data_IF_023050284593
#
_entry.id   IF_023050284593
#
_cell.length_a   1.000
_cell.length_b   1.000
_cell.length_c   1.000
_cell.angle_alpha   90.00
_cell.angle_beta   90.00
_cell.angle_gamma   90.00
#
_symmetry.space_group_name_H-M   'P 1'
#
loop_
_entity.id
_entity.type
_entity.pdbx_description
1 polymer ?
#
# COMPACT_ATOMS: atom_id res chain seq x y z
N UNK A 1 29.90 -0.08 27.89
CA UNK A 1 29.48 0.17 26.09
C UNK A 1 27.93 0.42 26.73
N UNK A 2 27.26 1.05 25.98
CA UNK A 2 25.78 1.37 26.16
C UNK A 2 25.24 0.80 25.11
N UNK A 3 24.87 -0.23 25.25
CA UNK A 3 23.70 -0.90 23.98
C UNK A 3 22.59 -0.66 23.93
N UNK A 4 22.48 0.75 23.00
CA UNK A 4 21.00 0.90 22.90
C UNK A 4 20.71 -0.38 21.75
N UNK A 5 19.73 -0.95 22.72
CA UNK A 5 18.50 -2.02 22.33
C UNK A 5 17.67 -1.07 21.08
N UNK A 6 18.22 -1.23 19.93
CA UNK A 6 17.27 -0.85 18.48
C UNK A 6 15.95 -1.83 19.37
N UNK A 7 14.39 -1.19 19.14
CA UNK A 7 13.29 -1.99 19.07
C UNK A 7 13.38 -2.35 17.56
N UNK A 8 13.48 -4.12 18.25
CA UNK A 8 13.18 -4.86 16.66
C UNK A 8 12.09 -4.61 16.33
N UNK A 9 11.89 -4.28 15.16
CA UNK A 9 10.41 -4.28 14.46
C UNK A 9 10.16 -5.20 14.60
N UNK A 10 8.57 -5.06 15.43
CA UNK A 10 7.51 -6.14 15.13
C UNK A 10 7.46 -6.90 13.73
N UNK A 11 7.94 -7.92 12.94
CA UNK A 11 7.17 -8.41 12.24
C UNK A 11 5.97 -8.78 11.92
N UNK A 12 5.07 -7.61 11.02
CA UNK A 12 3.94 -8.28 11.49
C UNK A 12 3.40 -9.59 10.18
N UNK A 13 2.84 -10.48 10.71
CA UNK A 13 2.52 -12.01 10.48
C UNK A 13 1.65 -11.74 9.64
N UNK A 14 1.64 -12.73 8.23
CA UNK A 14 0.33 -12.06 7.31
C UNK A 14 -0.66 -13.93 8.34
N UNK A 15 -1.71 -12.60 8.64
CA UNK A 15 -2.80 -13.37 9.21
C UNK A 15 -4.19 -14.03 8.39
N UNK A 16 -4.61 -14.88 7.88
CA UNK A 16 -5.83 -14.87 7.42
C UNK A 16 -6.65 -14.44 7.86
N UNK A 17 -7.69 -13.05 7.27
CA UNK A 17 -8.24 -12.25 7.92
C UNK A 17 -9.68 -12.30 6.84
N UNK A 18 -10.74 -13.38 6.84
CA UNK A 18 -12.12 -13.03 6.16
C UNK A 18 -11.59 -13.28 4.30
N UNK A 19 -11.02 -14.49 4.16
CA UNK A 19 -10.28 -14.08 2.37
C UNK A 19 -9.25 -13.66 2.26
N UNK A 20 -8.59 -12.72 2.92
CA UNK A 20 -7.31 -11.89 2.36
C UNK A 20 -6.69 -12.13 3.44
N UNK A 21 -4.84 -13.05 3.28
CA UNK A 21 -4.11 -12.71 3.91
C UNK A 21 -3.72 -11.08 4.13
N UNK A 22 -3.44 -11.00 5.55
CA UNK A 22 -2.94 -9.55 5.62
C UNK A 22 -2.20 -9.19 6.69
N UNK A 23 -1.18 -8.59 6.88
CA UNK A 23 -0.61 -8.18 8.11
C UNK A 23 -1.06 -7.93 8.91
N UNK A 24 -0.51 -8.18 10.29
CA UNK A 24 -1.07 -8.17 11.37
C UNK A 24 -0.91 -6.49 11.75
N UNK A 25 -1.32 -5.43 11.94
CA UNK A 25 -1.83 -4.34 12.37
C UNK A 25 -2.57 -3.52 12.83
N UNK A 26 -2.57 -2.55 13.91
CA UNK A 26 -3.68 -1.86 14.45
C UNK A 26 -4.27 -0.92 13.27
N UNK A 27 -5.75 -1.34 12.80
CA UNK A 27 -6.29 -0.67 11.90
C UNK A 27 -6.83 0.60 12.77
N UNK A 28 -6.84 0.86 14.11
CA UNK A 28 -6.69 2.07 14.45
C UNK A 28 -5.66 3.32 14.79
N UNK A 29 -4.72 2.71 14.65
CA UNK A 29 -3.17 3.41 14.54
C UNK A 29 -2.99 4.10 12.51
N UNK A 30 -3.82 3.02 11.81
CA UNK A 30 -3.96 3.15 10.23
C UNK A 30 -5.27 4.66 10.30
N UNK A 31 -5.95 4.26 10.89
CA UNK A 31 -7.25 5.49 10.73
C UNK A 31 -6.73 6.45 11.63
N UNK A 32 -6.26 6.40 12.37
CA UNK A 32 -5.36 7.76 12.83
C UNK A 32 -4.60 8.59 12.02
N UNK A 33 -4.04 7.97 11.08
CA UNK A 33 -3.50 8.72 10.02
C UNK A 33 -3.99 9.07 9.44
N UNK A 34 -4.79 8.92 8.74
CA UNK A 34 -6.40 9.09 7.81
C UNK A 34 -5.64 8.95 6.24
N UNK A 35 -6.79 9.54 5.55
CA UNK A 35 -6.51 9.72 4.15
C UNK A 35 -5.40 10.99 4.02
N UNK A 36 -4.80 11.15 2.85
CA UNK A 36 -3.84 12.12 2.34
C UNK A 36 -4.47 13.53 2.38
N UNK A 37 -3.44 14.50 2.03
CA UNK A 37 -3.92 15.35 2.23
C UNK A 37 -3.07 15.37 0.40
N UNK A 38 -4.06 16.51 -0.32
CA UNK A 38 -3.40 16.61 -2.03
C UNK A 38 -2.01 16.57 -2.29
N UNK A 39 -1.80 15.42 -3.33
CA UNK A 39 -0.64 15.10 -3.60
C UNK A 39 0.67 14.49 -2.69
N UNK A 40 0.03 14.19 -1.82
CA UNK A 40 1.14 13.50 -0.21
C UNK A 40 0.72 11.76 -0.51
N UNK A 41 0.34 11.24 -1.46
CA UNK A 41 0.56 10.02 -1.87
C UNK A 41 1.69 8.83 -1.20
N UNK A 42 2.97 9.22 -1.39
CA UNK A 42 4.03 8.71 -1.13
C UNK A 42 4.38 9.00 0.61
N UNK A 43 4.67 10.20 0.81
CA UNK A 43 4.25 10.46 2.22
C UNK A 43 3.63 9.63 2.90
N UNK A 44 2.20 9.34 3.15
CA UNK A 44 0.99 8.50 3.70
C UNK A 44 1.34 7.25 3.19
N UNK A 45 1.55 6.99 2.05
CA UNK A 45 2.09 5.33 2.25
C UNK A 45 3.01 5.06 3.01
N UNK A 46 4.46 5.70 3.00
CA UNK A 46 5.30 5.74 4.05
C UNK A 46 5.01 5.41 5.07
N UNK A 47 4.33 6.27 5.74
CA UNK A 47 3.62 6.39 6.97
C UNK A 47 2.99 5.21 7.38
N UNK A 48 2.37 4.88 6.17
CA UNK A 48 1.38 3.85 6.90
C UNK A 48 2.36 2.24 7.02
N UNK A 49 3.69 1.99 6.16
CA UNK A 49 4.31 1.18 6.16
C UNK A 49 5.54 1.48 7.27
N UNK A 50 5.68 2.65 7.77
CA UNK A 50 6.52 2.72 9.01
C UNK A 50 5.59 2.44 10.65
N UNK A 51 4.28 2.84 10.16
CA UNK A 51 3.53 2.30 11.54
C UNK A 51 3.22 1.00 11.62
N UNK A 52 3.31 -0.06 10.65
CA UNK A 52 2.92 -1.54 10.88
C UNK A 52 4.33 -1.76 11.10
N UNK A 53 5.64 -1.77 11.24
CA UNK A 53 6.78 -2.04 10.67
C UNK A 53 7.08 -1.54 12.28
N UNK A 54 7.11 -0.40 12.85
CA UNK A 54 7.32 -0.13 14.06
C UNK A 54 6.06 0.00 15.33
N UNK A 55 5.13 -0.60 15.05
CA UNK A 55 4.02 -1.08 15.43
C UNK A 55 3.10 0.58 16.67
N UNK A 56 3.64 1.60 16.12
CA UNK A 56 3.18 2.52 16.52
C UNK A 56 3.29 3.62 15.55
N UNK A 57 2.16 4.51 15.72
CA UNK A 57 1.89 5.76 14.85
C UNK A 57 2.70 6.52 14.33
N UNK A 58 3.24 6.81 13.07
CA UNK A 58 4.48 7.31 12.39
C UNK A 58 3.80 8.81 12.65
N UNK A 59 4.74 9.56 12.85
CA UNK A 59 4.47 11.24 12.53
C UNK A 59 5.08 11.77 11.74
N UNK A 60 5.64 10.57 10.34
CA UNK A 60 6.14 11.13 9.13
C UNK A 60 7.59 12.53 9.13
N UNK A 61 7.54 12.99 10.82
CA UNK A 61 8.83 13.97 10.74
C UNK A 61 10.00 13.60 9.69
N UNK A 62 10.71 14.38 8.75
CA UNK A 62 11.81 13.92 8.68
C UNK A 62 11.25 13.28 6.94
N UNK A 63 10.47 12.74 6.58
CA UNK A 63 9.81 12.02 5.29
C UNK A 63 9.36 12.66 4.20
N UNK A 64 9.19 13.71 4.40
CA UNK A 64 8.52 15.08 3.22
C UNK A 64 9.67 16.14 2.72
N UNK A 65 10.16 15.92 1.31
CA UNK A 65 10.45 16.73 1.25
C UNK A 65 10.26 16.98 -0.40
N UNK A 66 9.00 17.97 -0.60
CA UNK A 66 8.35 17.90 -2.35
C UNK A 66 8.10 15.99 -2.99
N UNK A 67 8.58 15.24 -1.84
CA UNK A 67 8.34 14.28 -2.25
C UNK A 67 8.36 13.18 -0.49
N UNK A 68 8.05 12.05 -0.99
CA UNK A 68 8.73 11.21 0.20
C UNK A 68 10.15 10.98 0.01
N UNK A 69 10.86 10.93 1.13
CA UNK A 69 12.05 11.03 1.59
C UNK A 69 11.97 9.45 2.23
N UNK A 70 12.30 8.88 1.10
CA UNK A 70 12.05 7.23 1.22
C UNK A 70 13.66 6.71 2.24
N UNK A 71 14.52 7.18 2.45
CA UNK A 71 15.84 6.29 3.13
C UNK A 71 15.28 6.86 4.59
N UNK A 72 14.49 7.96 4.88
CA UNK A 72 14.18 8.44 5.94
C UNK A 72 13.20 7.56 7.01
N UNK A 73 12.57 6.90 5.66
CA UNK A 73 11.50 5.44 6.51
C UNK A 73 12.56 4.66 6.43
N UNK A 74 13.63 4.28 5.63
CA UNK A 74 14.34 2.78 5.61
C UNK A 74 14.04 2.41 4.52
N UNK A 75 13.08 3.35 3.37
CA UNK A 75 12.71 2.60 2.40
C UNK A 75 14.06 2.78 1.38
N UNK A 76 13.87 1.50 0.20
CA UNK A 76 14.66 1.62 -0.91
C UNK A 76 14.45 1.41 -2.48
N UNK A 77 14.51 1.65 -3.11
CA UNK A 77 13.77 1.53 -4.90
C UNK A 77 14.43 -0.03 -4.61
N UNK A 78 13.17 -0.50 -5.27
CA UNK A 78 13.88 -1.95 -6.13
C UNK A 78 12.92 -1.65 -7.64
N UNK A 79 13.37 -2.38 -9.03
CA UNK A 79 13.24 -2.43 -9.79
C UNK A 79 13.42 -3.60 -10.87
N UNK A 80 11.93 -3.98 -11.42
CA UNK A 80 12.29 -4.93 -12.23
C UNK A 80 11.23 -5.97 -13.29
N UNK A 81 11.24 -6.36 -14.00
CA UNK A 81 9.79 -7.08 -15.10
C UNK A 81 8.59 -7.01 -13.78
N UNK A 82 7.34 -7.05 -14.51
CA UNK A 82 6.52 -7.18 -13.29
C UNK A 82 6.91 -8.49 -12.94
N UNK A 83 6.60 -9.76 -13.24
CA UNK A 83 7.35 -10.79 -12.33
C UNK A 83 8.01 -10.63 -11.34
N UNK A 84 8.85 -9.75 -11.62
CA UNK A 84 10.04 -9.80 -10.87
C UNK A 84 9.54 -8.76 -9.40
N UNK A 85 8.89 -8.37 -10.01
CA UNK A 85 8.24 -6.86 -9.14
C UNK A 85 6.98 -7.80 -8.29
N UNK A 86 6.57 -8.76 -8.85
CA UNK A 86 4.77 -9.10 -7.95
C UNK A 86 5.64 -10.39 -7.31
N UNK A 87 6.82 -11.05 -7.24
CA UNK A 87 7.66 -11.76 -6.25
C UNK A 87 8.04 -11.37 -5.45
N UNK A 88 8.47 -9.57 -5.30
CA UNK A 88 9.46 -8.99 -4.49
C UNK A 88 8.00 -9.19 -3.64
N UNK A 89 6.89 -8.52 -3.75
CA UNK A 89 5.65 -7.99 -3.28
C UNK A 89 5.48 -9.05 -2.30
N UNK A 90 5.49 -10.44 -2.95
CA UNK A 90 5.29 -11.49 -2.50
C UNK A 90 6.47 -12.28 -0.90
N UNK A 91 7.03 -11.80 -1.49
CA UNK A 91 8.23 -12.41 0.18
C UNK A 91 8.59 -11.49 0.69
N UNK A 92 8.46 -10.15 0.55
CA UNK A 92 8.38 -9.42 1.90
C UNK A 92 7.18 -9.11 1.94
N UNK A 93 6.09 -9.36 1.99
CA UNK A 93 4.98 -9.60 2.58
C UNK A 93 5.19 -10.90 3.70
N UNK A 94 5.00 -12.01 3.04
CA UNK A 94 5.49 -13.07 3.53
C UNK A 94 6.56 -12.96 4.65
N UNK A 95 7.52 -12.04 4.69
CA UNK A 95 8.40 -11.36 5.66
C UNK A 95 7.83 -10.41 6.53
N UNK A 96 6.84 -10.20 6.26
CA UNK A 96 5.99 -9.08 7.20
C UNK A 96 5.75 -7.87 6.88
N UNK A 97 6.76 -7.39 6.18
CA UNK A 97 7.12 -6.16 5.13
C UNK A 97 6.03 -5.64 4.59
N UNK A 98 5.61 -4.28 4.74
CA UNK A 98 4.40 -3.59 3.78
C UNK A 98 5.53 -3.06 2.71
N UNK A 99 4.95 -3.22 1.51
CA UNK A 99 6.07 -2.80 0.49
C UNK A 99 4.90 -1.82 -0.36
N UNK A 100 5.63 -0.49 -0.38
CA UNK A 100 5.08 0.54 -1.27
C UNK A 100 4.92 0.60 -2.66
N UNK A 101 3.96 0.62 -3.40
CA UNK A 101 3.82 0.20 -5.00
C UNK A 101 3.72 1.69 -5.45
N UNK A 102 4.28 2.13 -6.97
CA UNK A 102 4.04 2.87 -7.56
C UNK A 102 3.02 2.34 -8.91
N UNK A 103 2.13 3.35 -8.76
CA UNK A 103 0.75 2.73 -9.72
C UNK A 103 1.35 3.97 -11.19
N UNK A 104 1.01 3.19 -12.31
CA UNK A 104 1.23 4.23 -13.82
C UNK A 104 -0.54 4.30 -13.46
N UNK A 105 -0.88 5.66 -13.72
CA UNK A 105 -2.46 6.05 -14.46
C UNK A 105 -2.79 5.27 -15.41
N UNK A 106 -3.85 4.73 -15.80
CA UNK A 106 -4.47 4.79 -17.03
C UNK A 106 -5.34 5.44 -17.59
N UNK A 107 -4.90 6.70 -18.35
CA UNK A 107 -5.94 7.64 -18.60
C UNK A 107 -6.78 6.81 -19.55
N UNK A 108 -8.01 6.89 -18.92
CA UNK A 108 -9.07 6.80 -19.39
C UNK A 108 -9.64 8.02 -20.77
N UNK A 109 -9.52 7.83 -21.72
CA UNK A 109 -10.31 9.26 -23.06
C UNK A 109 -11.13 9.23 -22.45
N UNK A 110 -11.25 10.92 -22.28
CA UNK A 110 -12.90 11.48 -22.05
C UNK A 110 -12.88 11.79 -20.83
N UNK A 111 -12.18 11.57 -19.67
CA UNK A 111 -11.98 11.70 -18.56
C UNK A 111 -11.81 12.91 -17.84
N UNK A 112 -12.14 14.18 -17.77
CA UNK A 112 -11.97 15.58 -16.65
C UNK A 112 -11.17 14.81 -15.13
N UNK A 113 -10.61 15.23 -14.99
CA UNK A 113 -9.33 15.00 -13.73
C UNK A 113 -10.74 14.75 -13.01
N UNK A 114 -11.00 13.85 -12.09
CA UNK A 114 -11.71 13.59 -11.20
C UNK A 114 -12.81 13.52 -11.43
N UNK A 115 -13.76 13.16 -12.56
CA UNK A 115 -15.35 12.95 -12.80
C UNK A 115 -15.81 11.28 -12.93
N UNK A 116 -14.73 10.82 -13.64
CA UNK A 116 -15.13 9.34 -13.93
C UNK A 116 -14.34 8.37 -13.68
N UNK A 117 -14.55 7.77 -12.78
CA UNK A 117 -13.18 6.72 -11.98
C UNK A 117 -13.53 5.36 -12.48
N UNK A 118 -13.08 4.66 -12.62
CA UNK A 118 -12.92 3.15 -13.47
C UNK A 118 -12.18 2.08 -13.08
N UNK A 119 -13.19 0.88 -12.39
CA UNK A 119 -12.94 -0.24 -11.80
C UNK A 119 -12.43 -0.13 -10.33
N UNK A 120 -12.57 -1.96 -9.63
CA UNK A 120 -13.13 -2.55 -9.79
C UNK A 120 -14.06 -2.62 -7.98
N UNK A 121 -13.62 -2.82 -7.10
CA UNK A 121 -14.16 -2.71 -5.42
C UNK A 121 -12.88 -2.38 -4.97
N UNK A 122 -13.10 -1.91 -3.48
CA UNK A 122 -12.49 -1.70 -2.57
C UNK A 122 -13.28 -2.74 -1.27
N UNK A 123 -12.18 -2.91 -0.22
CA UNK A 123 -12.62 -3.82 0.59
C UNK A 123 -13.25 -3.10 2.14
N UNK A 124 -13.49 -3.21 2.60
CA UNK A 124 -14.28 -2.17 4.11
C UNK A 124 -14.06 -3.28 5.32
N UNK A 125 -13.29 -2.97 6.38
CA UNK A 125 -13.15 -4.22 7.21
C UNK A 125 -14.65 -3.32 8.22
N UNK A 126 -15.33 -4.69 8.38
CA UNK A 126 -16.10 -4.60 9.42
C UNK A 126 -16.56 -5.50 10.54
N UNK A 127 -16.98 -5.14 11.31
CA UNK A 127 -17.15 -6.48 12.70
C UNK A 127 -17.83 -7.56 11.76
N UNK A 128 -18.57 -7.78 10.98
CA UNK A 128 -18.74 -9.01 10.01
C UNK A 128 -17.63 -9.63 9.04
N UNK A 129 -16.33 -9.11 9.02
CA UNK A 129 -15.50 -9.34 7.98
C UNK A 129 -15.27 -8.24 7.23
N UNK A 130 -14.71 -8.94 5.82
CA UNK A 130 -14.71 -7.87 4.42
C UNK A 130 -16.02 -7.79 3.82
N UNK A 131 -16.25 -6.23 3.71
CA UNK A 131 -17.08 -5.70 2.57
C UNK A 131 -16.85 -5.37 0.89
N UNK A 132 -16.91 -6.49 -0.08
CA UNK A 132 -16.67 -5.45 -1.09
C UNK A 132 -17.61 -4.04 -1.27
N UNK A 133 -17.07 -3.11 -1.65
CA UNK A 133 -17.62 -2.21 -2.52
C UNK A 133 -17.56 -1.74 -3.77
N UNK A 134 -18.34 -1.24 -4.54
CA UNK A 134 -18.03 -0.61 -6.02
C UNK A 134 -17.63 0.82 -5.31
N UNK A 135 -16.23 0.87 -5.28
CA UNK A 135 -15.50 2.84 -5.51
C UNK A 135 -14.76 2.75 -6.03
N UNK A 136 -15.03 2.99 -7.04
CA UNK A 136 -14.16 3.68 -8.64
C UNK A 136 -13.26 4.18 -8.39
N UNK A 137 -12.16 3.47 -8.93
CA UNK A 137 -10.47 3.50 -8.97
C UNK A 137 -9.71 4.95 -9.17
N UNK A 138 -8.78 5.17 -8.46
CA UNK A 138 -8.97 7.24 -8.45
C UNK A 138 -7.05 6.51 -9.45
N UNK A 139 -7.47 7.52 -10.84
CA UNK A 139 -7.34 7.99 -11.77
C UNK A 139 -5.94 9.29 -11.53
N UNK A 140 -4.61 8.92 -10.80
CA UNK A 140 -4.17 10.36 -11.07
C UNK A 140 -3.86 10.83 -12.08
N UNK A 141 -2.86 11.66 -12.79
CA UNK A 141 -2.46 12.24 -13.90
C UNK A 141 -1.61 10.82 -14.51
N UNK A 142 -1.06 10.76 -15.58
CA UNK A 142 -0.56 9.75 -16.69
C UNK A 142 1.00 10.42 -16.05
N UNK A 143 1.64 11.70 -15.74
CA UNK A 143 2.51 12.74 -15.09
C UNK A 143 2.78 12.03 -13.75
N UNK A 144 2.24 12.25 -13.25
CA UNK A 144 2.43 11.51 -11.71
C UNK A 144 1.63 10.76 -11.20
N UNK A 145 2.05 9.34 -10.92
CA UNK A 145 1.53 8.22 -10.57
C UNK A 145 1.45 8.09 -8.99
N UNK A 146 0.79 7.07 -8.91
CA UNK A 146 -0.17 7.11 -7.27
C UNK A 146 1.00 5.90 -6.72
N UNK A 147 0.78 6.55 -5.50
CA UNK A 147 2.02 5.40 -4.45
C UNK A 147 0.61 5.18 -3.31
N UNK A 148 0.77 3.36 -3.08
CA UNK A 148 0.02 2.91 -2.02
C UNK A 148 0.72 1.89 -1.09
N UNK A 149 0.72 1.72 -0.13
CA UNK A 149 1.13 0.84 1.04
C UNK A 149 0.46 -0.89 0.59
N UNK A 150 1.01 -1.70 0.03
CA UNK A 150 0.68 -3.13 0.11
C UNK A 150 0.81 -3.79 1.34
N UNK A 151 -0.51 -4.25 1.93
CA UNK A 151 -0.58 -4.95 3.40
C UNK A 151 -0.84 -6.14 3.06
N UNK A 152 -1.50 -6.60 2.19
CA UNK A 152 -1.88 -8.14 2.15
C UNK A 152 -2.01 -8.45 0.54
N UNK A 153 -2.46 -9.95 0.54
CA UNK A 153 -2.36 -10.41 -0.70
C UNK A 153 -3.76 -11.77 -0.47
N UNK A 154 -4.70 -11.87 -1.53
CA UNK A 154 -5.44 -12.85 -1.67
C UNK A 154 -5.07 -14.31 -0.71
N UNK A 155 -6.04 -15.04 -0.43
CA UNK A 155 -5.75 -16.48 0.59
C UNK A 155 -5.11 -17.40 -0.39
N UNK A 156 -6.00 -17.06 -1.38
CA UNK A 156 -5.76 -18.26 -2.37
C UNK A 156 -4.61 -18.39 -3.09
N UNK A 157 -3.88 -16.76 -3.12
CA UNK A 157 -2.96 -16.90 -4.26
C UNK A 157 -1.79 -18.08 -4.76
N UNK A 158 -1.52 -17.77 -6.03
CA UNK A 158 -0.94 -18.70 -6.18
C UNK A 158 0.62 -17.85 -6.80
N UNK A 159 2.01 -18.43 -5.69
CA UNK A 159 3.03 -17.67 -5.70
C UNK A 159 3.68 -17.99 -7.41
N UNK A 160 3.66 -19.06 -7.53
CA UNK A 160 4.16 -19.30 -8.78
C UNK A 160 3.62 -18.55 -9.93
N UNK A 161 1.97 -17.80 -10.18
CA UNK A 161 1.25 -17.78 -10.50
C UNK A 161 0.38 -16.00 -10.67
N UNK A 162 1.66 -15.45 -9.84
CA UNK A 162 1.06 -14.26 -9.19
C UNK A 162 0.76 -12.79 -10.02
N UNK A 163 -0.16 -12.26 -9.56
CA UNK A 163 -1.31 -11.39 -10.33
C UNK A 163 -1.05 -9.74 -9.95
N UNK A 164 -0.85 -8.40 -10.54
CA UNK A 164 -1.53 -7.75 -9.25
C UNK A 164 -2.51 -7.68 -8.80
N UNK A 165 -3.71 -7.95 -9.15
CA UNK A 165 -4.75 -8.24 -8.37
C UNK A 165 -4.57 -9.48 -7.12
N UNK A 166 -3.75 -9.48 -7.69
CA UNK A 166 -3.39 -10.91 -6.03
C UNK A 166 -3.33 -9.51 -4.55
N UNK A 167 -2.87 -8.77 -4.86
CA UNK A 167 -2.39 -7.61 -3.65
C UNK A 167 -3.75 -6.97 -3.38
N UNK A 168 -3.71 -6.65 -2.08
CA UNK A 168 -4.46 -5.36 -1.20
C UNK A 168 -3.55 -4.22 -0.55
N UNK A 169 -3.94 -3.29 -0.65
CA UNK A 169 -3.05 -2.05 -0.53
C UNK A 169 -3.90 -0.80 0.60
N UNK A 170 -3.61 -0.07 1.74
CA UNK A 170 -3.55 0.88 1.82
C UNK A 170 -3.61 2.03 0.97
N UNK A 171 -4.78 2.69 -0.06
CA UNK A 171 -5.05 3.52 -0.64
C UNK A 171 -4.74 4.80 0.28
N UNK A 172 -3.73 5.70 0.08
CA UNK A 172 -3.66 7.09 0.93
C UNK A 172 -5.04 8.10 0.69
N UNK A 173 -5.70 8.11 -0.61
CA UNK A 173 -6.99 8.72 -0.76
C UNK A 173 -7.82 7.73 -0.08
N UNK A 174 -7.84 6.99 0.29
CA UNK A 174 -9.21 6.24 1.02
C UNK A 174 -9.20 4.69 1.50
N UNK A 175 -7.50 4.96 2.46
CA UNK A 175 -7.44 4.44 3.97
C UNK A 175 -8.88 4.08 4.90
N UNK A 176 -9.83 5.33 4.95
CA UNK A 176 -10.75 5.50 5.68
C UNK A 176 -11.47 6.08 4.80
N UNK A 177 -12.81 5.44 5.24
CA UNK A 177 -14.58 5.02 4.12
C UNK A 177 -15.24 5.80 5.90
N UNK A 178 -15.61 6.94 6.49
CA UNK A 178 -16.26 7.21 7.41
C UNK A 178 -16.09 6.63 8.35
N UNK A 179 -14.45 6.85 8.74
CA UNK A 179 -14.30 5.44 9.80
C UNK A 179 -13.69 4.13 9.89
N UNK A 180 -14.29 3.79 9.16
CA UNK A 180 -14.07 2.42 8.65
C UNK A 180 -12.83 2.12 7.87
N UNK A 181 -11.76 0.88 8.37
CA UNK A 181 -10.96 0.92 7.48
C UNK A 181 -11.25 0.26 6.15
N UNK A 182 -10.79 0.66 4.77
CA UNK A 182 -10.55 0.38 3.51
C UNK A 182 -9.19 -0.07 2.96
N UNK A 183 -9.10 -1.49 2.50
CA UNK A 183 -8.07 -1.82 1.34
C UNK A 183 -8.63 -1.92 -0.15
N UNK A 184 -7.34 -1.86 -1.04
CA UNK A 184 -8.19 -1.52 -2.21
C UNK A 184 -7.23 -2.75 -2.94
N UNK A 185 -8.04 -3.47 -3.59
CA UNK A 185 -7.33 -4.64 -4.04
C UNK A 185 -6.81 -3.78 -5.76
N UNK A 186 -5.04 -4.43 -5.66
CA UNK A 186 -4.64 -3.71 -7.16
C UNK A 186 -5.16 -3.95 -8.27
N UNK A 187 -4.87 -2.95 -9.63
CA UNK A 187 -5.79 -3.70 -10.77
C UNK A 187 -4.47 -4.50 -11.78
N UNK A 188 -4.72 -5.54 -12.57
CA UNK A 188 -4.04 -5.92 -13.30
C UNK A 188 -2.99 -4.81 -14.29
N UNK A 189 -2.46 -4.70 -14.75
CA UNK A 189 -1.45 -3.71 -15.53
C UNK A 189 -1.22 -1.96 -15.34
N UNK A 190 -1.43 -2.43 -13.76
CA UNK A 190 -1.49 -1.14 -12.97
C UNK A 190 0.15 -0.57 -12.45
N UNK A 191 1.08 -1.56 -12.09
CA UNK A 191 2.26 -1.14 -11.52
C UNK A 191 3.01 -0.42 -12.98
N UNK A 192 4.08 0.31 -12.09
CA UNK A 192 4.92 1.21 -13.12
C UNK A 192 6.36 0.98 -13.13
N UNK A 193 6.07 -0.85 -14.18
CA UNK A 193 7.91 -1.23 -14.10
C UNK A 193 9.09 -0.64 -14.21
N UNK A 194 8.42 0.28 -15.33
CA UNK A 194 9.79 1.67 -16.36
C UNK A 194 9.78 2.76 -15.59
N UNK A 195 8.93 2.69 -14.04
CA UNK A 195 9.69 4.35 -13.17
C UNK A 195 9.32 3.31 -11.18
N UNK A 196 10.49 2.88 -11.12
CA UNK A 196 10.44 2.75 -9.59
C UNK A 196 9.04 2.01 -9.46
N UNK A 197 9.29 1.14 -9.65
CA UNK A 197 7.68 0.18 -9.29
C UNK A 197 7.58 0.44 -7.93
N UNK A 198 8.50 -0.17 -7.32
CA UNK A 198 8.39 -0.69 -5.63
C UNK A 198 9.43 0.24 -4.85
N UNK A 199 9.05 0.15 -3.72
CA UNK A 199 9.95 0.48 -2.34
C UNK A 199 9.85 -0.46 -1.34
N UNK A 200 10.68 -1.08 -0.86
CA UNK A 200 11.00 -1.86 0.13
C UNK A 200 12.06 -1.82 1.23
N UNK A 201 11.56 -2.05 2.77
CA UNK A 201 12.76 -1.85 3.24
C UNK A 201 13.44 -2.35 3.34
N UNK A 202 14.51 -1.18 4.02
CA UNK A 202 16.12 -2.12 4.07
C UNK A 202 16.33 -2.96 5.59
#
# INVERSE_FOLDING_TARGET
MLALAVPHAHAAALQETHGIRMLDFSTSQILSIGNQTSGKCSWYALRYARTILDGKVSSGSGMWSNGAVWSAGGYYGYSGSLSECLQKLYTELSAGKPVIVHLKNTAVSGVKRHTNRTSSYEYHLTSSGWNEVNYPHIATSAAYGHWVCVVGIRADADPANLKESDFYALDPARVSANGTLAVTRLLNGTIWTDNSPLKTAG
#
